data_IF_337043669406
#
_entry.id   IF_337043669406
#
_cell.length_a   1.000
_cell.length_b   1.000
_cell.length_c   1.000
_cell.angle_alpha   90.00
_cell.angle_beta   90.00
_cell.angle_gamma   90.00
#
_symmetry.space_group_name_H-M   'P 1'
#
loop_
_entity.id
_entity.type
_entity.pdbx_description
1 polymer ?
#
# COMPACT_ATOMS: atom_id res chain seq x y z
N UNK A 1 26.87 13.40 36.87
CA UNK A 1 26.11 14.93 37.74
C UNK A 1 26.13 15.61 36.00
N UNK A 2 25.44 15.38 34.95
CA UNK A 2 25.34 16.58 33.82
C UNK A 2 23.87 16.59 33.08
N UNK A 3 23.26 16.19 33.04
CA UNK A 3 21.87 16.09 32.46
C UNK A 3 21.17 16.86 32.58
N UNK A 4 20.62 17.09 33.93
CA UNK A 4 20.14 18.11 34.51
C UNK A 4 19.91 19.71 34.12
N UNK A 5 21.53 20.12 33.53
CA UNK A 5 21.64 21.14 33.38
C UNK A 5 21.67 21.84 32.14
N UNK A 6 21.13 21.07 31.07
CA UNK A 6 20.63 21.43 30.18
C UNK A 6 19.36 21.80 29.52
N UNK A 7 18.73 20.97 30.25
CA UNK A 7 17.36 21.06 29.96
C UNK A 7 16.38 22.54 30.81
N UNK A 8 17.12 23.46 31.39
CA UNK A 8 16.47 24.41 32.40
C UNK A 8 16.36 25.44 31.32
N UNK A 9 17.38 25.65 30.01
CA UNK A 9 17.63 26.52 29.17
C UNK A 9 16.74 26.62 28.03
N UNK A 10 16.13 25.20 27.44
CA UNK A 10 15.41 25.06 26.52
C UNK A 10 13.86 26.40 26.82
N UNK A 11 13.78 26.67 25.80
CA UNK A 11 12.42 27.49 25.34
C UNK A 11 11.32 26.64 25.57
N UNK A 12 9.95 27.42 25.22
CA UNK A 12 8.78 26.53 25.65
C UNK A 12 8.38 25.23 23.80
N UNK A 13 8.75 26.49 22.87
CA UNK A 13 8.67 25.51 21.90
C UNK A 13 9.49 24.13 21.95
N UNK A 14 11.20 24.37 22.47
CA UNK A 14 11.95 23.41 22.14
C UNK A 14 11.15 22.12 22.92
N UNK A 15 10.73 22.67 24.50
CA UNK A 15 10.60 21.34 24.59
C UNK A 15 9.10 20.90 24.36
N UNK A 16 8.73 21.40 23.93
CA UNK A 16 7.45 20.57 23.21
C UNK A 16 7.60 19.81 21.88
N UNK A 17 9.07 20.53 20.83
CA UNK A 17 9.35 19.53 20.26
C UNK A 17 9.90 18.62 20.49
N UNK A 18 10.79 18.20 21.30
CA UNK A 18 11.53 17.33 22.22
C UNK A 18 10.54 16.02 22.86
N UNK A 19 9.26 16.91 23.36
CA UNK A 19 8.08 15.73 23.36
C UNK A 19 7.51 15.56 22.77
N UNK A 20 7.31 15.80 21.04
CA UNK A 20 6.88 16.02 20.04
C UNK A 20 7.48 14.72 19.48
N UNK A 21 9.31 14.59 18.99
CA UNK A 21 10.09 13.73 18.92
C UNK A 21 9.83 12.22 19.84
N UNK A 22 9.68 12.41 21.13
CA UNK A 22 9.95 11.53 21.57
C UNK A 22 8.57 10.58 21.63
N UNK A 23 7.52 10.89 20.45
CA UNK A 23 6.56 10.00 20.49
C UNK A 23 6.18 9.99 18.81
N UNK A 24 7.25 10.06 18.11
CA UNK A 24 6.74 10.73 16.50
C UNK A 24 8.38 9.90 15.83
N UNK A 25 8.65 8.88 16.17
CA UNK A 25 10.07 8.48 15.21
C UNK A 25 10.31 7.29 15.78
N UNK A 26 9.36 5.91 15.53
CA UNK A 26 9.97 4.98 14.90
C UNK A 26 10.37 4.51 13.39
N UNK A 27 11.20 5.30 13.02
CA UNK A 27 11.62 4.83 11.47
C UNK A 27 11.17 3.73 10.90
N UNK A 28 11.59 2.88 12.35
CA UNK A 28 11.23 1.32 11.35
C UNK A 28 9.51 0.95 11.39
N UNK A 29 8.56 1.72 12.31
CA UNK A 29 7.22 1.26 11.58
C UNK A 29 7.25 1.76 10.34
N UNK A 30 7.42 3.45 10.53
CA UNK A 30 7.10 4.21 8.87
C UNK A 30 8.14 3.28 8.12
N UNK A 31 9.06 2.77 7.96
CA UNK A 31 9.52 1.99 7.09
C UNK A 31 8.76 0.69 6.69
N UNK A 32 8.12 -0.33 7.70
CA UNK A 32 7.82 -1.42 7.51
C UNK A 32 6.18 -0.45 6.60
N UNK A 33 5.61 0.47 7.26
CA UNK A 33 4.23 1.00 6.64
C UNK A 33 4.43 1.09 4.88
N UNK A 34 5.81 1.76 4.54
CA UNK A 34 6.09 2.59 3.41
C UNK A 34 6.27 0.57 2.45
N UNK A 35 6.77 -0.07 3.34
CA UNK A 35 7.10 -1.34 2.29
C UNK A 35 5.53 -2.56 2.24
N UNK A 36 4.80 -2.63 3.41
CA UNK A 36 3.74 -3.05 3.66
C UNK A 36 2.48 -2.30 2.73
N UNK A 37 2.47 -1.51 2.64
CA UNK A 37 1.26 -0.60 2.53
C UNK A 37 0.94 -1.39 0.80
N UNK A 38 1.62 -0.77 -0.23
CA UNK A 38 2.16 -1.40 -1.69
C UNK A 38 1.80 -2.40 -2.19
N UNK A 39 2.37 -3.40 -1.06
CA UNK A 39 2.37 -4.84 -0.99
C UNK A 39 1.34 -5.58 -0.78
N UNK A 40 0.55 -4.94 0.14
CA UNK A 40 -1.19 -5.52 0.40
C UNK A 40 -2.03 -4.51 -0.79
N UNK A 41 -1.27 -3.61 -1.54
CA UNK A 41 -2.55 -3.38 -2.37
C UNK A 41 -2.21 -4.33 -3.71
N UNK A 42 -1.06 -4.31 -3.78
CA UNK A 42 -0.52 -5.33 -5.04
C UNK A 42 -1.08 -6.73 -5.17
N UNK A 43 -1.06 -7.13 -3.42
CA UNK A 43 -1.74 -8.56 -3.49
C UNK A 43 -2.87 -8.29 -3.72
N UNK A 44 -3.42 -7.76 -3.22
CA UNK A 44 -5.46 -7.53 -3.00
C UNK A 44 -5.48 -7.20 -4.67
N UNK A 45 -4.59 -6.35 -5.14
CA UNK A 45 -5.13 -6.30 -6.53
C UNK A 45 -5.15 -7.90 -7.56
N UNK A 46 -4.09 -8.59 -7.24
CA UNK A 46 -3.87 -10.32 -7.75
C UNK A 46 -4.71 -11.00 -7.64
N UNK A 47 -5.21 -11.12 -5.64
CA UNK A 47 -6.32 -11.59 -5.40
C UNK A 47 -7.92 -11.52 -6.07
N UNK A 48 -7.94 -10.32 -6.29
CA UNK A 48 -9.63 -9.68 -7.71
C UNK A 48 -8.87 -10.22 -8.54
N UNK A 49 -7.80 -10.22 -9.29
CA UNK A 49 -7.55 -10.48 -10.85
C UNK A 49 -8.07 -11.75 -10.99
N UNK A 50 -7.90 -13.10 -10.53
CA UNK A 50 -7.91 -14.33 -10.59
C UNK A 50 -9.68 -14.54 -11.11
N UNK A 51 -10.65 -13.47 -9.99
CA UNK A 51 -11.80 -13.38 -10.65
C UNK A 51 -11.91 -12.54 -12.32
N UNK A 52 -12.48 -13.66 -13.22
CA UNK A 52 -12.34 -13.37 -14.49
C UNK A 52 -14.10 -13.14 -14.61
N UNK A 53 -14.42 -12.03 -15.07
CA UNK A 53 -15.91 -11.55 -15.35
C UNK A 53 -16.64 -11.54 -16.73
N UNK A 54 -15.79 -11.47 -18.33
CA UNK A 54 -16.02 -11.67 -19.47
C UNK A 54 -14.42 -11.36 -20.31
N UNK A 55 -14.41 -12.39 -21.52
CA UNK A 55 -13.53 -11.44 -22.47
C UNK A 55 -14.60 -10.97 -23.39
N UNK A 56 -13.50 -9.36 -23.64
CA UNK A 56 -14.12 -8.69 -24.23
C UNK A 56 -12.67 -8.66 -25.90
N UNK A 57 -13.64 -9.21 -27.23
CA UNK A 57 -12.91 -8.72 -28.07
C UNK A 57 -12.41 -7.86 -28.87
N UNK A 58 -10.52 -7.10 -28.89
CA UNK A 58 -10.88 -5.75 -29.52
C UNK A 58 -10.96 -5.72 -31.18
N UNK A 59 -11.56 -4.79 -31.28
CA UNK A 59 -12.03 -4.86 -32.75
C UNK A 59 -10.67 -4.12 -33.52
N UNK A 60 -10.73 -5.08 -34.69
CA UNK A 60 -9.58 -5.41 -35.55
C UNK A 60 -8.53 -6.00 -35.81
N UNK A 61 -8.56 -7.00 -34.53
CA UNK A 61 -7.36 -7.45 -33.61
C UNK A 61 -7.77 -9.05 -33.42
N UNK A 62 -6.44 -9.77 -33.30
CA UNK A 62 -7.34 -11.63 -32.93
C UNK A 62 -7.25 -11.36 -31.31
N UNK A 63 -7.13 -10.18 -30.50
CA UNK A 63 -6.85 -10.44 -29.19
C UNK A 63 -7.98 -10.14 -28.36
N UNK A 64 -7.95 -10.84 -27.33
CA UNK A 64 -9.23 -10.48 -26.29
C UNK A 64 -8.35 -9.54 -25.02
N UNK A 65 -9.04 -8.58 -24.84
CA UNK A 65 -8.76 -8.35 -23.35
C UNK A 65 -10.25 -8.87 -22.12
N UNK A 66 -9.44 -9.59 -21.53
CA UNK A 66 -10.38 -9.98 -20.02
C UNK A 66 -10.50 -9.43 -19.19
N UNK A 67 -12.21 -9.25 -19.21
CA UNK A 67 -12.12 -8.45 -17.87
C UNK A 67 -12.51 -8.70 -16.30
N UNK A 68 -11.77 -8.27 -15.56
CA UNK A 68 -11.58 -9.48 -14.26
C UNK A 68 -11.77 -7.81 -13.46
N UNK A 69 -12.24 -8.76 -12.13
CA UNK A 69 -12.36 -7.72 -10.40
C UNK A 69 -11.15 -6.74 -10.73
N UNK A 70 -10.31 -7.06 -10.51
CA UNK A 70 -8.72 -6.08 -10.46
C UNK A 70 -9.10 -5.26 -11.23
N UNK A 71 -9.04 -5.51 -12.19
CA UNK A 71 -9.39 -3.82 -13.39
C UNK A 71 -10.36 -3.19 -12.91
N UNK A 72 -11.48 -3.62 -12.54
CA UNK A 72 -12.57 -2.91 -12.48
C UNK A 72 -12.36 -1.94 -10.90
N UNK A 73 -11.63 -2.86 -9.72
CA UNK A 73 -11.08 -2.28 -8.94
C UNK A 73 -10.28 -1.39 -9.20
N UNK A 74 -9.15 -1.19 -9.98
CA UNK A 74 -7.90 -0.15 -9.98
C UNK A 74 -8.92 1.37 -10.58
N UNK A 75 -10.36 0.84 -11.82
CA UNK A 75 -10.68 1.91 -12.52
C UNK A 75 -11.12 2.74 -11.49
N UNK A 76 -11.93 2.31 -10.19
CA UNK A 76 -12.40 2.44 -9.11
C UNK A 76 -11.79 3.57 -8.66
N UNK A 77 -10.32 3.20 -8.15
CA UNK A 77 -9.19 3.94 -7.36
C UNK A 77 -8.78 4.97 -8.11
N UNK A 78 -8.68 4.69 -9.32
CA UNK A 78 -8.09 5.97 -10.18
C UNK A 78 -9.19 7.19 -10.26
N UNK A 79 -10.44 6.57 -10.82
CA UNK A 79 -11.53 7.77 -10.50
C UNK A 79 -12.13 8.06 -8.95
N UNK A 80 -11.39 7.48 -7.94
CA UNK A 80 -11.83 7.92 -6.21
C UNK A 80 -10.67 8.86 -6.75
N UNK A 81 -9.19 8.91 -6.97
CA UNK A 81 -7.80 9.60 -6.81
C UNK A 81 -7.90 10.83 -7.41
N UNK A 82 -8.92 10.86 -8.22
CA UNK A 82 -9.21 11.74 -9.55
C UNK A 82 -9.94 12.78 -8.81
N UNK A 83 -10.57 12.50 -8.17
CA UNK A 83 -11.43 13.41 -6.66
C UNK A 83 -10.49 14.11 -5.76
N UNK A 84 -8.88 13.59 -5.45
CA UNK A 84 -8.20 14.01 -4.13
C UNK A 84 -7.18 14.80 -5.63
N UNK A 85 -6.78 14.40 -6.23
CA UNK A 85 -5.80 15.09 -6.93
C UNK A 85 -5.62 14.96 -8.49
N UNK A 86 -4.98 15.76 -9.35
CA UNK A 86 -4.47 14.81 -10.54
C UNK A 86 -3.52 14.57 -10.70
N UNK A 87 -2.71 14.77 -9.62
CA UNK A 87 -1.10 14.18 -9.39
C UNK A 87 -1.74 12.62 -8.68
N UNK A 88 -2.15 12.47 -7.56
CA UNK A 88 -2.55 11.61 -7.53
C UNK A 88 -3.30 10.46 -7.74
N UNK A 89 -4.59 10.88 -8.92
CA UNK A 89 -4.72 10.30 -10.16
C UNK A 89 -3.53 9.37 -11.03
N UNK A 90 -2.56 10.23 -11.48
CA UNK A 90 -1.78 9.64 -12.42
C UNK A 90 -0.90 8.59 -11.45
N UNK A 91 -0.46 8.51 -10.58
CA UNK A 91 -0.10 7.97 -9.48
C UNK A 91 -0.52 6.71 -9.28
N UNK A 92 -1.88 6.78 -9.05
CA UNK A 92 -2.78 5.51 -9.09
C UNK A 92 -2.85 4.57 -10.11
N UNK A 93 -3.04 5.52 -11.62
CA UNK A 93 -2.65 5.05 -13.29
C UNK A 93 -1.57 4.24 -13.30
N UNK A 94 -0.28 4.96 -12.80
CA UNK A 94 0.98 4.41 -13.03
C UNK A 94 0.98 3.15 -12.42
N UNK A 95 0.50 2.84 -10.58
CA UNK A 95 0.37 1.79 -10.37
C UNK A 95 -0.38 0.90 -10.72
N UNK A 96 -1.42 1.20 -11.04
CA UNK A 96 -2.27 0.07 -11.47
C UNK A 96 -1.64 -0.49 -12.60
N UNK A 97 -1.42 0.19 -13.98
CA UNK A 97 -0.31 -0.60 -14.88
C UNK A 97 0.26 -1.38 -14.28
N UNK A 98 1.29 -0.79 -13.55
CA UNK A 98 2.32 -1.83 -12.60
C UNK A 98 1.95 -2.96 -12.44
N UNK A 99 0.92 -2.60 -11.71
CA UNK A 99 0.32 -3.75 -10.96
C UNK A 99 -0.31 -4.97 -11.94
N UNK A 100 -1.37 -4.47 -12.99
CA UNK A 100 -1.85 -5.36 -14.24
C UNK A 100 -0.92 -6.09 -14.81
N UNK A 101 0.52 -5.58 -15.31
CA UNK A 101 1.54 -6.07 -15.86
C UNK A 101 2.20 -7.24 -14.91
N UNK A 102 2.17 -7.03 -14.08
CA UNK A 102 2.55 -8.12 -13.24
C UNK A 102 1.57 -9.37 -12.87
N UNK A 103 0.67 -8.89 -12.69
CA UNK A 103 -0.14 -10.03 -12.15
C UNK A 103 -0.55 -10.98 -13.44
N UNK A 104 -0.54 -10.43 -15.20
CA UNK A 104 -0.17 -11.00 -15.83
C UNK A 104 0.65 -11.71 -16.96
N UNK A 105 1.90 -11.09 -16.31
CA UNK A 105 3.48 -11.71 -16.32
C UNK A 105 3.65 -13.00 -15.16
N UNK A 106 2.73 -12.74 -14.14
CA UNK A 106 2.23 -14.32 -13.43
C UNK A 106 1.83 -15.21 -13.58
N UNK A 107 0.48 -14.72 -14.20
CA UNK A 107 -0.48 -15.71 -15.43
C UNK A 107 0.40 -16.86 -16.34
N UNK A 108 1.47 -15.92 -16.92
CA UNK A 108 2.21 -16.39 -17.49
C UNK A 108 3.10 -17.68 -17.16
N UNK A 109 3.57 -17.58 -15.81
CA UNK A 109 4.00 -18.97 -14.66
C UNK A 109 3.49 -19.63 -14.44
N UNK A 110 4.39 -20.76 -14.13
CA UNK A 110 3.86 -21.88 -13.45
C UNK A 110 3.17 -21.79 -11.95
N UNK A 111 3.48 -21.03 -11.12
CA UNK A 111 2.88 -20.13 -10.62
C UNK A 111 1.61 -19.87 -10.22
N UNK A 112 0.94 -20.39 -8.96
CA UNK A 112 -0.60 -19.71 -8.73
C UNK A 112 -0.34 -18.78 -8.41
N UNK A 113 -1.00 -17.21 -9.14
CA UNK A 113 -1.56 -16.07 -8.56
C UNK A 113 -1.97 -16.15 -7.18
N UNK A 114 -3.02 -16.73 -7.46
CA UNK A 114 -4.02 -16.77 -5.88
C UNK A 114 -3.17 -16.76 -4.82
N UNK A 115 -2.34 -18.27 -5.03
CA UNK A 115 -1.83 -18.29 -3.64
C UNK A 115 -0.27 -17.38 -3.72
N UNK A 116 0.17 -16.56 -4.14
CA UNK A 116 1.48 -16.22 -4.36
C UNK A 116 0.67 -14.66 -3.60
N UNK A 117 -0.25 -14.02 -4.23
CA UNK A 117 -0.95 -12.65 -3.91
C UNK A 117 -1.73 -12.99 -2.22
N UNK A 118 -2.08 -14.50 -2.11
CA UNK A 118 -2.62 -14.96 -0.56
C UNK A 118 -1.58 -14.56 0.38
N UNK A 119 -0.71 -15.18 -0.24
CA UNK A 119 0.50 -15.41 0.54
C UNK A 119 1.53 -13.82 1.17
N UNK A 120 1.62 -13.22 0.45
CA UNK A 120 2.27 -11.59 0.31
C UNK A 120 1.27 -10.98 1.06
N UNK A 121 -0.06 -10.79 0.97
CA UNK A 121 -1.17 -10.20 1.60
C UNK A 121 -1.23 -10.85 2.65
N UNK A 122 -0.95 -11.98 3.63
CA UNK A 122 -1.03 -12.15 5.32
C UNK A 122 0.24 -11.57 5.30
N UNK A 123 1.45 -11.57 5.00
CA UNK A 123 2.78 -11.35 5.48
C UNK A 123 2.84 -9.91 5.76
N UNK A 124 2.01 -8.99 4.87
CA UNK A 124 2.16 -7.66 4.78
C UNK A 124 1.80 -7.03 5.84
N UNK A 125 -0.21 -7.64 5.84
CA UNK A 125 -0.60 -7.22 7.05
C UNK A 125 -0.02 -7.72 8.12
N UNK A 126 0.82 -9.06 8.73
CA UNK A 126 1.69 -9.41 9.67
C UNK A 126 2.30 -8.50 9.57
N UNK A 127 3.15 -7.90 9.00
CA UNK A 127 3.84 -6.68 9.22
C UNK A 127 3.84 -5.37 9.59
N UNK A 128 2.45 -4.93 8.82
CA UNK A 128 1.55 -3.99 9.54
C UNK A 128 1.84 -3.86 10.65
N UNK A 129 0.94 -4.90 11.09
CA UNK A 129 0.74 -5.42 12.85
C UNK A 129 1.85 -5.28 13.79
N UNK A 130 2.35 -5.98 13.15
CA UNK A 130 4.15 -5.30 14.01
C UNK A 130 4.33 -4.04 13.90
N UNK A 131 4.50 -3.64 12.82
CA UNK A 131 4.77 -2.17 13.02
C UNK A 131 4.15 -1.01 14.04
N UNK A 132 2.71 -1.53 13.73
CA UNK A 132 1.83 -0.87 14.67
C UNK A 132 1.94 -0.83 16.08
N UNK A 133 2.27 -2.46 16.30
CA UNK A 133 2.57 -2.92 18.09
C UNK A 133 4.02 -2.27 18.45
N UNK A 134 5.34 -2.03 17.67
CA UNK A 134 6.56 -1.34 17.92
C UNK A 134 6.19 0.05 18.30
N UNK A 135 4.99 0.73 18.06
CA UNK A 135 4.70 1.89 17.63
C UNK A 135 3.62 2.45 18.90
N UNK A 136 3.24 1.40 19.32
CA UNK A 136 2.39 1.43 20.69
C UNK A 136 1.05 2.54 20.85
N UNK A 137 0.60 2.45 19.35
CA UNK A 137 -0.60 2.97 18.49
C UNK A 137 -1.19 2.28 18.07
N UNK A 138 -2.76 2.50 18.17
CA UNK A 138 -3.51 0.94 17.51
C UNK A 138 -3.22 1.71 15.84
N UNK A 139 -3.60 0.66 14.82
CA UNK A 139 -3.78 0.92 13.81
C UNK A 139 -4.82 1.74 13.44
N UNK A 140 -4.90 2.91 12.23
CA UNK A 140 -5.41 4.26 12.10
C UNK A 140 -7.04 2.77 11.31
N UNK A 141 -7.04 1.77 11.18
CA UNK A 141 -8.11 0.95 10.63
C UNK A 141 -9.24 0.93 11.86
N UNK A 142 -8.73 1.45 13.00
CA UNK A 142 -9.60 1.27 14.29
C UNK A 142 -10.36 3.01 15.24
N UNK A 143 -9.83 4.01 14.21
CA UNK A 143 -10.27 5.37 14.60
C UNK A 143 -11.82 5.62 13.80
#
# INVERSE_FOLDING_TARGET
MNDQSKSSGLSKCEKLIERYEEFHQHSTNRLIHFLCVPAIALSLIGLLWGIKIADVAIPKTEYFLTLNVGVIFICLAALYYLTLSFGSFLGMVVFGLVASLLCISFEMSPYSLLSFSLIVFVLAWVGQFIGHHMEGKRPAFTE
#
